data_IF_501449841982
#
_entry.id   IF_501449841982
#
_cell.length_a   1.000
_cell.length_b   1.000
_cell.length_c   1.000
_cell.angle_alpha   90.00
_cell.angle_beta   90.00
_cell.angle_gamma   90.00
#
_symmetry.space_group_name_H-M   'P 1'
#
loop_
_entity.id
_entity.type
_entity.pdbx_description
1 polymer ?
#
# COMPACT_ATOMS: atom_id res chain seq x y z
N UNK A 1 -3.26 13.76 -0.97
CA UNK A 1 -2.80 15.13 -0.77
C UNK A 1 -3.25 15.97 -0.62
N UNK A 2 -2.56 17.20 0.01
CA UNK A 2 -2.98 17.68 0.09
C UNK A 2 -2.79 19.04 -1.12
N UNK A 3 -2.06 19.28 -1.96
CA UNK A 3 -1.73 19.89 -3.11
C UNK A 3 -1.78 19.54 -4.48
N UNK A 4 -2.78 18.49 -4.82
CA UNK A 4 -2.57 17.92 -5.86
C UNK A 4 -2.82 18.96 -7.36
N UNK A 5 -1.60 17.67 -8.23
CA UNK A 5 -0.87 18.45 -9.28
C UNK A 5 -0.79 18.00 -10.46
N UNK A 6 -0.87 17.94 -11.98
CA UNK A 6 -0.63 17.22 -13.20
C UNK A 6 0.73 17.00 -12.91
N UNK A 7 1.40 17.84 -12.94
CA UNK A 7 3.02 17.60 -12.95
C UNK A 7 3.78 16.31 -12.02
N UNK A 8 2.98 16.40 -11.50
CA UNK A 8 3.60 15.34 -10.08
C UNK A 8 3.07 14.11 -9.98
N UNK A 9 1.92 13.88 -11.12
CA UNK A 9 1.16 12.87 -11.11
C UNK A 9 0.06 12.84 -10.24
N UNK A 10 -0.14 13.60 -9.41
CA UNK A 10 -1.16 13.38 -7.67
C UNK A 10 -2.46 14.42 -8.15
N UNK A 11 -2.96 14.86 -9.36
CA UNK A 11 -3.79 15.32 -9.71
C UNK A 11 -4.03 14.45 -11.10
N UNK A 12 -5.05 13.63 -11.40
CA UNK A 12 -5.15 13.16 -13.03
C UNK A 12 -6.40 13.20 -13.44
N UNK A 13 -6.35 13.73 -14.63
CA UNK A 13 -7.48 14.19 -15.72
C UNK A 13 -7.69 12.96 -16.47
N UNK A 14 -8.98 12.18 -16.88
CA UNK A 14 -9.01 11.13 -17.73
C UNK A 14 -10.38 11.38 -18.43
N UNK A 15 -10.09 12.07 -19.58
CA UNK A 15 -10.71 12.37 -20.84
C UNK A 15 -11.16 11.15 -21.71
N UNK A 16 -12.15 10.95 -22.50
CA UNK A 16 -12.54 10.05 -22.94
C UNK A 16 -13.13 10.33 -24.54
N UNK A 17 -12.06 10.57 -25.20
CA UNK A 17 -12.42 11.06 -26.23
C UNK A 17 -11.37 11.48 -26.89
N UNK A 18 -9.71 11.88 -26.43
CA UNK A 18 -8.30 11.65 -27.29
C UNK A 18 -7.75 10.70 -26.28
N UNK A 19 -6.74 9.89 -26.49
CA UNK A 19 -5.44 9.25 -26.34
C UNK A 19 -4.71 10.13 -25.61
N UNK A 20 -4.50 10.33 -25.05
CA UNK A 20 -2.76 10.95 -24.45
C UNK A 20 -1.57 9.57 -24.10
N UNK A 21 -0.75 9.44 -24.42
CA UNK A 21 0.35 8.98 -24.08
C UNK A 21 0.70 8.81 -22.90
N UNK A 22 1.20 8.33 -21.87
CA UNK A 22 2.25 8.26 -20.85
C UNK A 22 1.09 8.54 -19.55
N UNK A 23 -0.48 8.45 -20.13
CA UNK A 23 -1.22 9.14 -18.91
C UNK A 23 -2.60 7.71 -18.21
N UNK A 24 -3.41 7.97 -17.51
CA UNK A 24 -4.51 7.52 -17.38
C UNK A 24 -5.60 7.11 -18.88
N UNK A 25 -5.96 6.19 -19.38
CA UNK A 25 -6.42 6.23 -20.13
C UNK A 25 -8.09 6.12 -20.22
N UNK A 26 -8.60 7.03 -20.72
CA UNK A 26 -10.25 6.59 -20.67
C UNK A 26 -11.07 6.43 -22.51
N UNK A 27 -11.96 5.74 -22.11
CA UNK A 27 -12.93 5.39 -23.20
C UNK A 27 -14.65 5.36 -23.28
N UNK A 28 -15.64 5.25 -23.96
CA UNK A 28 -16.85 5.54 -23.87
C UNK A 28 -16.96 4.13 -24.19
N UNK A 29 -17.79 3.55 -23.25
CA UNK A 29 -18.02 1.60 -23.62
C UNK A 29 -19.39 1.44 -24.20
N UNK A 30 -20.34 2.46 -23.63
CA UNK A 30 -21.84 2.31 -23.59
C UNK A 30 -22.48 3.69 -23.24
N UNK A 31 -23.50 3.84 -23.91
CA UNK A 31 -24.73 5.10 -23.74
C UNK A 31 -26.08 4.69 -23.82
N UNK A 32 -26.39 4.50 -22.32
CA UNK A 32 -27.76 3.93 -22.42
C UNK A 32 -28.96 5.17 -21.60
N UNK A 33 -29.98 5.33 -22.19
CA UNK A 33 -30.16 6.79 -21.80
C UNK A 33 -29.76 8.41 -21.22
N UNK A 34 -30.04 8.16 -20.16
CA UNK A 34 -28.96 9.38 -19.13
C UNK A 34 -27.96 8.53 -18.78
N UNK A 35 -27.13 7.61 -18.76
CA UNK A 35 -26.49 6.60 -17.75
C UNK A 35 -25.21 6.35 -19.16
N UNK A 36 -23.80 6.49 -18.82
CA UNK A 36 -22.61 6.43 -19.58
C UNK A 36 -21.86 5.37 -18.56
N UNK A 37 -21.47 4.60 -19.13
CA UNK A 37 -20.42 3.63 -19.08
C UNK A 37 -19.17 4.09 -19.78
N UNK A 38 -18.50 4.08 -18.29
CA UNK A 38 -16.80 4.79 -18.60
C UNK A 38 -15.91 3.13 -18.68
N UNK A 39 -14.76 3.16 -19.30
CA UNK A 39 -13.34 2.33 -19.01
C UNK A 39 -12.47 3.48 -18.72
N UNK A 40 -11.63 3.13 -17.60
CA UNK A 40 -10.49 3.90 -17.42
C UNK A 40 -9.37 2.90 -16.98
N UNK A 41 -8.53 3.10 -17.72
CA UNK A 41 -7.27 2.30 -17.42
C UNK A 41 -6.00 3.01 -16.82
N UNK A 42 -5.83 2.60 -15.74
CA UNK A 42 -4.49 3.91 -14.71
C UNK A 42 -3.39 3.20 -15.41
N UNK A 43 -2.36 4.33 -15.85
CA UNK A 43 -1.34 4.12 -16.03
C UNK A 43 -0.49 3.03 -15.42
N UNK A 44 0.68 2.30 -15.62
CA UNK A 44 1.22 1.17 -14.89
C UNK A 44 2.62 2.27 -13.78
N UNK A 45 2.40 3.45 -14.60
CA UNK A 45 3.77 4.10 -13.63
C UNK A 45 2.87 5.17 -12.69
N UNK A 46 1.39 4.80 -12.22
CA UNK A 46 0.66 5.62 -11.33
C UNK A 46 1.32 5.87 -9.84
N UNK A 47 0.87 7.05 -9.01
CA UNK A 47 1.39 6.57 -7.72
C UNK A 47 0.45 5.63 -6.73
N UNK A 48 0.95 5.17 -6.47
CA UNK A 48 0.37 3.88 -5.55
C UNK A 48 -0.41 4.55 -4.52
N UNK A 49 -1.95 4.43 -4.21
CA UNK A 49 -1.77 5.00 -2.91
C UNK A 49 -4.05 5.40 -2.98
N UNK A 50 -4.36 6.26 -1.93
CA UNK A 50 -6.01 6.08 -1.73
C UNK A 50 -6.43 7.43 -2.89
N UNK A 51 -7.01 8.02 -4.05
CA UNK A 51 -7.57 8.64 -4.74
C UNK A 51 -8.92 9.00 -4.25
N UNK A 52 -9.19 10.29 -4.25
CA UNK A 52 -10.81 11.03 -4.79
C UNK A 52 -10.78 11.01 -5.67
N UNK A 53 -11.95 10.66 -6.33
CA UNK A 53 -12.77 10.65 -7.41
C UNK A 53 -13.59 11.64 -7.39
N UNK A 54 -13.41 12.60 -8.80
CA UNK A 54 -14.80 13.30 -9.32
C UNK A 54 -15.07 13.78 -10.57
N UNK A 55 -16.43 13.41 -10.63
CA UNK A 55 -16.76 13.89 -12.32
C UNK A 55 -16.75 15.21 -12.73
N UNK A 56 -16.39 15.70 -13.75
CA UNK A 56 -16.17 17.04 -14.01
C UNK A 56 -16.89 17.09 -15.55
N UNK A 57 -17.65 18.08 -15.66
CA UNK A 57 -18.62 18.23 -16.51
C UNK A 57 -18.13 19.42 -16.99
N UNK A 58 -18.06 19.57 -18.56
CA UNK A 58 -17.92 20.87 -19.09
C UNK A 58 -18.98 21.36 -19.93
N UNK A 59 -19.78 22.28 -19.49
CA UNK A 59 -21.03 22.62 -20.02
C UNK A 59 -20.99 24.02 -20.29
N UNK A 60 -19.75 24.55 -20.60
CA UNK A 60 -19.36 26.05 -20.87
C UNK A 60 -19.29 26.91 -19.29
N UNK A 61 -19.21 26.41 -18.48
CA UNK A 61 -18.39 26.53 -16.86
C UNK A 61 -18.20 24.66 -16.38
N UNK A 62 -16.75 24.47 -16.03
CA UNK A 62 -16.38 23.48 -15.51
C UNK A 62 -17.12 23.06 -14.00
N UNK A 63 -18.27 21.99 -14.27
CA UNK A 63 -18.94 21.54 -12.96
C UNK A 63 -18.36 20.63 -12.41
N UNK A 64 -18.22 20.55 -10.87
CA UNK A 64 -17.25 19.14 -10.13
C UNK A 64 -18.68 18.64 -9.70
N UNK A 65 -19.02 17.59 -9.19
CA UNK A 65 -19.67 17.02 -8.39
C UNK A 65 -18.89 16.97 -6.77
N UNK A 66 -19.90 16.98 -5.60
CA UNK A 66 -19.49 17.18 -4.59
C UNK A 66 -18.43 16.06 -3.78
N UNK A 67 -17.70 16.01 -3.21
CA UNK A 67 -17.04 15.24 -2.33
C UNK A 67 -17.86 14.56 -2.16
N UNK A 68 -17.28 12.44 -2.36
CA UNK A 68 -17.73 11.75 -1.72
C UNK A 68 -17.28 10.96 -1.53
N UNK A 69 -16.98 10.29 -0.20
CA UNK A 69 -15.83 9.41 -0.09
C UNK A 69 -16.24 8.14 0.03
N UNK A 70 -17.05 7.74 -0.65
CA UNK A 70 -17.79 5.88 -1.18
C UNK A 70 -17.30 5.78 -2.62
N UNK A 71 -17.05 6.72 -2.88
CA UNK A 71 -15.87 6.76 -4.38
C UNK A 71 -14.58 6.60 -4.60
N UNK A 72 -13.93 6.96 -3.35
CA UNK A 72 -12.46 6.49 -3.19
C UNK A 72 -12.10 5.76 -3.62
N UNK A 73 -11.01 5.68 -4.38
CA UNK A 73 -10.78 4.21 -4.99
C UNK A 73 -9.33 4.25 -4.81
N UNK A 74 -8.53 2.87 -4.26
CA UNK A 74 -6.89 2.41 -4.64
C UNK A 74 -6.46 2.04 -5.38
N UNK A 75 -5.35 2.76 -5.84
CA UNK A 75 -4.42 2.15 -6.54
C UNK A 75 -3.19 1.39 -6.20
N UNK A 76 -3.25 0.01 -6.41
CA UNK A 76 -1.75 -0.61 -5.84
C UNK A 76 -0.82 -0.35 -7.33
N UNK A 77 0.31 -1.08 -7.36
CA UNK A 77 1.59 -1.53 -7.51
C UNK A 77 0.34 -3.26 -8.42
N UNK A 78 0.69 -3.48 -9.90
CA UNK A 78 -0.05 -4.07 -10.49
C UNK A 78 0.83 -5.35 -11.29
N UNK A 79 1.31 -6.46 -10.21
CA UNK A 79 2.19 -7.53 -10.61
C UNK A 79 1.69 -8.60 -12.41
N UNK A 80 0.33 -8.39 -12.38
CA UNK A 80 0.15 -8.82 -13.45
C UNK A 80 -0.09 -8.45 -14.88
N UNK A 81 0.57 -6.71 -14.49
CA UNK A 81 0.77 -5.66 -15.73
C UNK A 81 2.01 -5.95 -16.40
N UNK A 82 2.38 -6.46 -17.49
CA UNK A 82 3.42 -6.40 -18.49
C UNK A 82 4.74 -5.08 -18.08
N UNK A 83 3.67 -4.00 -18.15
CA UNK A 83 4.07 -2.83 -18.14
C UNK A 83 4.71 -1.94 -16.81
N UNK A 84 3.95 -2.77 -15.85
CA UNK A 84 4.21 -2.33 -14.57
C UNK A 84 5.59 -2.52 -14.14
N UNK A 85 6.56 -2.14 -13.09
CA UNK A 85 8.06 -2.42 -12.55
C UNK A 85 8.15 -3.75 -11.59
N UNK A 86 7.04 -4.15 -11.46
CA UNK A 86 6.48 -5.37 -10.31
C UNK A 86 6.05 -6.51 -10.78
N UNK A 87 5.74 -6.35 -12.05
CA UNK A 87 5.44 -7.53 -13.19
C UNK A 87 5.87 -8.82 -12.69
N UNK A 88 5.00 -9.81 -12.12
CA UNK A 88 5.64 -11.15 -11.83
C UNK A 88 5.63 -11.88 -13.32
N UNK A 89 6.01 -12.92 -13.76
CA UNK A 89 4.96 -13.57 -14.83
C UNK A 89 4.04 -15.01 -14.66
N UNK A 90 5.25 -15.51 -13.37
CA UNK A 90 4.79 -16.77 -13.22
C UNK A 90 2.97 -16.80 -12.65
N UNK A 91 2.21 -17.30 -12.60
CA UNK A 91 0.78 -17.35 -11.70
C UNK A 91 1.16 -17.73 -10.52
N UNK A 92 1.70 -18.84 -10.25
CA UNK A 92 2.25 -19.70 -8.72
C UNK A 92 3.18 -18.63 -8.20
N UNK A 93 3.87 -17.80 -8.62
CA UNK A 93 4.79 -16.58 -8.12
C UNK A 93 3.94 -15.61 -7.44
N UNK A 94 2.72 -15.19 -8.29
CA UNK A 94 1.84 -13.89 -7.84
C UNK A 94 0.79 -15.00 -6.48
N UNK A 95 0.33 -15.82 -6.63
CA UNK A 95 0.15 -16.74 -6.05
C UNK A 95 0.52 -16.65 -4.41
N UNK A 96 1.75 -17.21 -4.37
CA UNK A 96 2.95 -16.92 -3.50
C UNK A 96 3.24 -15.46 -2.75
N UNK A 97 3.64 -14.73 -3.88
CA UNK A 97 4.13 -13.67 -2.99
C UNK A 97 3.43 -12.41 -2.99
N UNK A 98 2.32 -12.40 -3.85
CA UNK A 98 1.30 -11.59 -3.53
C UNK A 98 0.15 -11.42 -3.18
N UNK A 99 -0.64 -12.87 -3.42
CA UNK A 99 -2.17 -13.25 -2.78
C UNK A 99 -1.90 -13.70 -1.25
N UNK A 100 -0.54 -14.79 -1.27
CA UNK A 100 -0.41 -15.51 0.14
C UNK A 100 -0.72 -14.37 1.16
N UNK A 101 -1.51 -14.76 2.28
CA UNK A 101 -1.82 -13.39 3.41
C UNK A 101 -1.37 -14.45 4.74
N UNK A 102 -0.30 -15.54 4.45
CA UNK A 102 -0.05 -16.19 5.72
C UNK A 102 1.32 -17.22 4.53
N UNK A 103 2.22 -17.33 5.73
CA UNK A 103 3.87 -17.57 5.06
C UNK A 103 4.55 -18.21 6.47
N UNK A 104 5.42 -18.68 5.74
CA UNK A 104 6.78 -19.86 7.54
C UNK A 104 7.82 -18.79 7.78
N UNK A 105 7.94 -18.55 8.47
CA UNK A 105 9.21 -17.72 9.17
C UNK A 105 10.23 -19.23 9.31
N UNK A 106 11.31 -19.25 9.13
CA UNK A 106 12.21 -20.35 9.69
C UNK A 106 13.44 -19.80 10.07
N UNK A 107 13.67 -20.43 11.32
CA UNK A 107 14.16 -19.96 12.34
C UNK A 107 15.24 -21.11 13.00
N UNK A 108 15.80 -20.64 14.18
CA UNK A 108 16.61 -21.58 14.69
C UNK A 108 18.28 -22.23 14.01
N UNK A 109 19.05 -23.09 14.20
CA UNK A 109 20.36 -23.37 13.82
C UNK A 109 20.14 -24.47 12.88
N UNK A 110 21.49 -24.07 12.11
CA UNK A 110 21.55 -25.29 11.18
C UNK A 110 22.03 -26.37 11.65
N UNK A 111 20.84 -27.73 11.11
CA UNK A 111 20.54 -29.04 11.86
C UNK A 111 19.61 -28.87 12.49
N UNK A 112 19.33 -27.49 13.15
CA UNK A 112 17.95 -27.75 14.17
C UNK A 112 17.09 -26.53 13.45
N UNK A 113 16.58 -26.81 12.28
CA UNK A 113 16.10 -25.77 11.59
C UNK A 113 14.54 -26.07 12.27
N UNK A 114 13.58 -24.63 12.73
CA UNK A 114 12.22 -24.63 12.69
C UNK A 114 11.35 -23.61 12.40
N UNK A 115 9.83 -23.70 11.52
CA UNK A 115 9.25 -23.37 11.07
C UNK A 115 8.13 -22.80 11.47
N UNK A 116 8.12 -20.90 11.40
CA UNK A 116 6.86 -21.05 12.61
C UNK A 116 5.68 -20.03 11.79
N UNK A 117 4.86 -20.77 11.53
CA UNK A 117 3.41 -19.91 10.84
C UNK A 117 3.46 -18.54 11.29
N UNK A 118 3.15 -17.72 10.15
CA UNK A 118 3.22 -16.23 10.18
C UNK A 118 2.08 -15.51 9.12
N UNK A 119 0.97 -14.90 9.92
CA UNK A 119 -0.20 -14.51 9.56
C UNK A 119 0.57 -12.61 8.72
N UNK A 120 0.65 -12.99 7.52
CA UNK A 120 0.49 -11.48 6.74
C UNK A 120 -0.73 -10.83 7.22
N UNK A 121 -1.78 -11.35 6.92
CA UNK A 121 -3.24 -10.48 6.66
C UNK A 121 -3.00 -9.45 6.16
N UNK A 122 -2.69 -9.40 4.49
CA UNK A 122 -2.56 -7.78 4.42
C UNK A 122 -4.26 -7.74 3.54
N UNK A 123 -5.39 -8.60 3.67
CA UNK A 123 -6.55 -8.30 3.22
C UNK A 123 -7.42 -8.16 4.79
N UNK A 124 -6.66 -8.64 5.76
CA UNK A 124 -8.17 -8.00 7.27
C UNK A 124 -8.11 -6.07 7.16
N UNK A 125 -9.15 -5.87 7.67
CA UNK A 125 -9.57 -4.82 8.02
C UNK A 125 -9.10 -3.76 7.91
N UNK A 126 -8.73 -2.70 7.54
CA UNK A 126 -7.77 -1.39 8.00
C UNK A 126 -6.23 -1.76 7.94
N UNK A 127 -5.80 -2.88 7.07
CA UNK A 127 -4.37 -3.37 6.95
C UNK A 127 -3.43 -2.21 6.28
N UNK A 128 -4.50 -2.13 4.58
CA UNK A 128 -3.80 -1.18 3.61
C UNK A 128 -4.10 0.36 3.95
N UNK A 129 -5.18 0.78 5.20
CA UNK A 129 -5.14 1.98 5.70
C UNK A 129 -3.86 2.46 6.28
N UNK A 130 -3.58 1.13 7.16
CA UNK A 130 -2.67 1.77 8.03
C UNK A 130 -1.20 1.20 6.95
N UNK A 131 -0.70 0.41 5.91
CA UNK A 131 0.05 1.00 5.06
C UNK A 131 0.21 2.30 4.54
N UNK A 132 -0.89 2.70 3.94
CA UNK A 132 -0.82 3.98 3.76
C UNK A 132 -0.32 5.15 4.70
N UNK A 133 -0.65 4.95 5.83
CA UNK A 133 -0.81 5.73 6.71
C UNK A 133 0.64 5.60 7.54
N UNK A 134 1.27 4.74 7.28
CA UNK A 134 2.56 4.55 7.41
C UNK A 134 3.56 5.57 6.58
N UNK A 135 3.01 4.99 5.47
CA UNK A 135 3.77 6.23 4.22
C UNK A 135 3.82 7.34 3.87
N UNK A 136 2.78 8.01 4.80
CA UNK A 136 2.00 9.42 5.40
C UNK A 136 2.92 9.68 6.52
N UNK A 137 2.85 8.99 7.57
CA UNK A 137 4.10 9.06 8.66
C UNK A 137 5.51 9.39 8.14
N UNK A 138 6.11 8.91 6.87
CA UNK A 138 7.74 8.77 6.78
C UNK A 138 7.50 10.05 6.18
N UNK A 139 6.66 11.02 5.89
CA UNK A 139 6.46 12.59 5.11
C UNK A 139 7.63 11.81 3.19
N UNK A 140 7.45 10.26 3.03
CA UNK A 140 7.70 10.01 1.84
C UNK A 140 6.63 10.85 0.60
N UNK A 141 7.04 11.61 0.03
CA UNK A 141 6.61 12.55 -1.29
C UNK A 141 5.76 11.56 -2.03
N UNK A 142 4.26 11.54 -2.06
CA UNK A 142 3.02 11.25 -3.04
C UNK A 142 3.44 11.14 -4.54
N UNK A 143 4.51 12.20 -5.10
CA UNK A 143 4.77 11.48 -6.10
C UNK A 143 5.82 10.59 -6.50
N UNK A 144 6.37 9.88 -5.17
CA UNK A 144 7.29 9.18 -5.31
C UNK A 144 7.22 7.58 -5.06
N UNK A 145 5.37 7.81 -4.48
CA UNK A 145 4.68 6.23 -4.56
C UNK A 145 4.45 5.47 -5.62
N UNK A 146 4.76 6.15 -6.84
CA UNK A 146 4.83 4.91 -8.02
C UNK A 146 6.37 4.06 -8.47
N UNK A 147 7.27 4.64 -7.26
CA UNK A 147 8.18 3.95 -7.34
C UNK A 147 8.68 2.68 -6.45
N UNK A 148 8.73 1.55 -6.79
CA UNK A 148 8.48 0.68 -6.05
C UNK A 148 9.99 0.30 -5.08
N UNK A 149 11.37 1.10 -5.73
CA UNK A 149 12.68 1.32 -5.07
C UNK A 149 12.41 2.25 -3.85
N UNK A 150 11.72 3.95 -4.25
CA UNK A 150 12.00 4.49 -3.01
C UNK A 150 10.69 4.18 -2.04
N UNK A 151 10.01 3.33 -2.42
CA UNK A 151 8.73 2.84 -1.30
C UNK A 151 9.77 1.54 -0.54
N UNK A 152 9.81 0.67 -1.03
CA UNK A 152 11.13 -0.58 -0.52
C UNK A 152 11.77 0.59 0.39
N UNK A 153 12.40 0.93 0.07
CA UNK A 153 14.29 2.02 0.90
C UNK A 153 13.06 2.56 2.11
N UNK A 154 12.09 3.50 1.69
CA UNK A 154 11.51 4.04 2.60
C UNK A 154 10.19 3.02 3.93
N UNK A 155 9.91 2.37 3.05
CA UNK A 155 9.28 1.38 4.57
C UNK A 155 10.31 0.08 5.28
N UNK A 156 11.24 0.00 4.56
CA UNK A 156 12.30 -0.69 5.49
C UNK A 156 12.72 0.16 6.53
N UNK A 157 12.79 1.48 6.77
CA UNK A 157 13.56 2.50 7.67
C UNK A 157 11.58 2.90 8.62
N UNK A 158 10.65 2.95 8.22
CA UNK A 158 9.61 2.86 8.79
C UNK A 158 9.06 1.71 9.54
N UNK A 159 9.68 0.31 9.68
CA UNK A 159 9.56 -0.31 10.28
C UNK A 159 10.03 -0.35 12.06
N UNK A 160 11.40 0.16 11.93
CA UNK A 160 12.19 0.65 12.85
C UNK A 160 11.73 1.90 13.22
N UNK A 161 11.33 2.22 15.07
CA UNK A 161 10.61 2.40 15.33
C UNK A 161 12.53 4.23 15.99
N UNK A 162 13.29 3.57 16.00
CA UNK A 162 14.75 4.51 15.66
C UNK A 162 14.72 5.26 14.64
N UNK A 163 14.95 6.66 15.46
CA UNK A 163 15.11 7.33 14.17
C UNK A 163 13.98 7.98 13.91
N UNK A 164 13.41 7.59 13.15
CA UNK A 164 11.84 7.87 12.29
C UNK A 164 10.46 7.72 12.75
N UNK A 165 10.56 7.11 14.64
CA UNK A 165 9.34 6.98 15.27
C UNK A 165 8.26 6.17 14.33
N UNK A 166 9.17 4.99 13.63
CA UNK A 166 8.54 3.91 13.10
C UNK A 166 7.70 2.48 13.77
N UNK A 167 6.95 1.94 13.35
CA UNK A 167 6.62 0.86 14.01
C UNK A 167 6.92 0.20 14.86
N UNK A 168 8.02 -0.46 14.98
CA UNK A 168 8.39 -1.72 15.99
C UNK A 168 9.45 -1.12 16.60
N UNK A 169 9.52 -1.36 18.23
CA UNK A 169 10.48 -0.88 19.02
C UNK A 169 11.36 -2.20 19.21
N UNK A 170 12.59 -2.45 18.68
CA UNK A 170 13.46 -3.69 18.75
C UNK A 170 14.06 -4.07 20.12
N UNK A 171 13.68 -5.24 20.85
CA UNK A 171 14.37 -5.47 22.15
C UNK A 171 14.78 -6.79 22.27
N UNK A 172 16.09 -6.99 22.53
CA UNK A 172 16.66 -8.50 22.61
C UNK A 172 17.38 -8.67 24.39
N UNK A 173 16.52 -7.73 25.07
CA UNK A 173 16.85 -7.85 26.33
C UNK A 173 16.70 -9.19 27.26
N UNK A 174 15.92 -10.32 26.98
CA UNK A 174 14.89 -10.65 27.15
C UNK A 174 13.78 -10.09 28.66
N UNK A 175 13.92 -8.67 28.84
CA UNK A 175 13.32 -8.28 29.88
C UNK A 175 12.17 -7.62 29.12
N UNK A 176 10.83 -8.17 28.40
CA UNK A 176 9.85 -7.47 27.80
C UNK A 176 8.67 -6.86 28.53
N UNK A 177 8.69 -6.62 30.09
CA UNK A 177 7.63 -5.80 30.96
C UNK A 177 6.97 -5.01 30.80
N UNK A 178 7.98 -4.35 29.66
CA UNK A 178 6.99 -3.29 28.92
C UNK A 178 5.65 -3.22 27.69
N UNK A 179 6.24 -4.05 27.15
CA UNK A 179 5.51 -4.58 25.89
C UNK A 179 5.46 -6.11 25.79
N UNK A 180 5.45 -6.56 24.51
CA UNK A 180 4.89 -7.82 23.99
C UNK A 180 6.07 -8.63 23.91
N UNK A 181 6.07 -9.74 24.05
CA UNK A 181 7.21 -10.63 23.93
C UNK A 181 7.35 -10.63 22.31
N UNK A 182 8.47 -10.70 21.81
CA UNK A 182 8.44 -10.63 20.23
C UNK A 182 7.79 -12.31 20.12
N UNK A 183 8.44 -13.27 20.67
CA UNK A 183 7.92 -14.69 20.41
C UNK A 183 6.49 -14.92 20.75
N UNK A 184 5.24 -13.76 20.83
CA UNK A 184 4.26 -14.21 21.04
C UNK A 184 3.59 -13.92 20.02
N UNK A 185 4.01 -13.26 19.32
CA UNK A 185 3.27 -12.39 17.67
C UNK A 185 3.46 -13.57 16.82
N UNK A 186 2.08 -13.99 16.40
CA UNK A 186 1.70 -14.83 14.99
C UNK A 186 1.59 -14.54 14.11
N UNK A 187 1.25 -12.63 14.11
CA UNK A 187 1.19 -11.70 12.62
C UNK A 187 1.32 -10.21 12.45
N UNK A 188 1.02 -10.10 11.67
CA UNK A 188 1.40 -8.44 11.15
C UNK A 188 0.25 -7.51 11.90
N UNK A 189 -1.02 -8.11 11.61
CA UNK A 189 -1.89 -7.36 11.81
C UNK A 189 -2.38 -6.64 12.94
N UNK A 190 -2.37 -6.61 14.21
CA UNK A 190 -2.28 -6.65 15.29
C UNK A 190 -1.30 -5.33 15.82
N UNK A 191 -0.11 -5.38 15.35
CA UNK A 191 0.75 -4.81 15.17
C UNK A 191 0.36 -3.35 14.62
N UNK A 192 0.21 -3.44 13.10
CA UNK A 192 -0.01 -2.44 12.04
C UNK A 192 -1.42 -1.40 12.21
N UNK A 193 -1.73 -2.43 12.74
CA UNK A 193 -3.54 -1.84 13.31
C UNK A 193 -3.02 -1.05 14.44
N UNK A 194 -2.30 -1.25 15.78
CA UNK A 194 -1.97 -0.68 16.73
C UNK A 194 -1.15 0.34 16.27
N UNK A 195 -0.12 0.51 15.67
CA UNK A 195 0.57 1.53 15.02
C UNK A 195 -0.16 2.65 14.35
N UNK A 196 -1.33 1.96 13.32
CA UNK A 196 -1.80 3.14 12.77
C UNK A 196 -3.10 3.89 13.67
N UNK A 197 -3.55 3.41 14.55
CA UNK A 197 -4.57 4.08 15.46
C UNK A 197 -3.76 5.07 16.76
N UNK A 198 -2.88 4.35 17.20
CA UNK A 198 -2.07 5.47 17.75
C UNK A 198 -1.12 6.30 18.00
N UNK A 199 -0.76 5.94 16.60
CA UNK A 199 0.78 6.74 15.68
C UNK A 199 2.00 6.25 17.20
N UNK A 200 2.18 5.79 17.73
CA UNK A 200 2.88 5.53 18.80
C UNK A 200 3.64 4.13 18.17
N UNK A 201 4.76 3.62 18.38
CA UNK A 201 5.75 2.60 18.20
C UNK A 201 5.51 1.24 18.56
N UNK A 202 5.52 0.16 18.74
CA UNK A 202 4.78 -0.93 19.27
C UNK A 202 5.88 -1.40 19.77
N UNK A 203 6.03 -1.90 21.05
CA UNK A 203 6.79 -2.70 21.53
C UNK A 203 6.65 -4.02 22.12
N UNK A 204 7.09 -5.50 21.52
CA UNK A 204 8.84 -5.35 20.94
C UNK A 204 8.47 -6.17 20.00
N UNK A 205 9.42 -6.26 19.02
CA UNK A 205 10.35 -6.90 17.99
C UNK A 205 11.68 -7.15 17.91
N UNK A 206 11.67 -8.84 17.51
CA UNK A 206 12.74 -9.08 16.69
C UNK A 206 12.61 -9.22 15.25
N UNK A 207 14.44 -9.59 14.75
CA UNK A 207 13.83 -9.62 13.02
C UNK A 207 12.90 -10.45 12.51
N UNK A 208 12.64 -11.14 12.67
CA UNK A 208 11.19 -12.26 12.04
C UNK A 208 9.80 -11.42 12.79
N UNK A 209 9.84 -10.64 13.32
CA UNK A 209 8.54 -9.88 13.64
C UNK A 209 8.79 -8.61 12.65
N UNK A 210 10.09 -7.85 12.41
CA UNK A 210 10.03 -6.98 11.60
C UNK A 210 10.23 -7.26 9.80
N UNK A 211 10.28 -8.51 9.83
CA UNK A 211 10.50 -9.27 8.48
C UNK A 211 8.74 -9.26 8.29
N UNK A 212 8.08 -9.85 9.08
CA UNK A 212 6.52 -10.45 8.94
C UNK A 212 5.80 -9.01 8.46
N UNK A 213 5.96 -7.82 9.54
CA UNK A 213 5.42 -6.73 9.49
C UNK A 213 5.75 -6.19 8.04
N UNK A 214 7.20 -6.34 7.45
CA UNK A 214 7.29 -5.55 5.89
C UNK A 214 6.87 -6.26 4.92
N UNK A 215 6.78 -7.71 5.13
CA UNK A 215 6.18 -7.94 3.89
C UNK A 215 4.55 -7.97 4.10
N UNK A 216 3.69 -7.97 4.91
CA UNK A 216 2.30 -7.18 5.08
C UNK A 216 2.41 -5.79 4.17
#
# INVERSE_FOLDING_TARGET
GSDPTPNTGSRIVVTFGARHVNSWAGSIVSTQGSTLTLSITPSPKSIVGKFRTYVAIDAGTMQHTPRNTSTDMYVLFNAWCQDDTVFFPEDAGRSEYVLADYGIIYQGAVGAISGRGWMYGQYERGVLDACISILDASHMPISDRGNVIKMVRMGSAMLNAQDDSGVLVGNWSDDYSLGTDPTMWTGSVKILLQYASTKVSVPFGQCWVFAGCFNT
#
